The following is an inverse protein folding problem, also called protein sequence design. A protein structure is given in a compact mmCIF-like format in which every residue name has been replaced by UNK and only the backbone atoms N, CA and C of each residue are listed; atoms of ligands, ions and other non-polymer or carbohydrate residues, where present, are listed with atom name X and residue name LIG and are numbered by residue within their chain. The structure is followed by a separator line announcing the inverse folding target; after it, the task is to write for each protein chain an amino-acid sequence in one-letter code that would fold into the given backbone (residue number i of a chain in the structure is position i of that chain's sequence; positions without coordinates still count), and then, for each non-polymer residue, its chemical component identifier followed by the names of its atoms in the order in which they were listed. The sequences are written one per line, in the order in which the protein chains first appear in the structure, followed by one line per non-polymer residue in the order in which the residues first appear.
data_IF_002475171661
#
_entry.id   IF_002475171661
#
_cell.length_a   1.000
_cell.length_b   1.000
_cell.length_c   1.000
_cell.angle_alpha   90.00
_cell.angle_beta   90.00
_cell.angle_gamma   90.00
#
_symmetry.space_group_name_H-M   'P 1'
#
loop_
_entity.id
_entity.type
_entity.pdbx_description
1 polymer ?
#
# COMPACT_ATOMS: atom_id res chain seq x y z
N UNK A 1 12.89 -2.73 -19.85
CA UNK A 1 12.42 -2.17 -17.93
C UNK A 1 13.51 -2.95 -16.97
N UNK A 2 13.43 -4.47 -17.24
CA UNK A 2 13.48 -5.06 -15.98
C UNK A 2 15.48 -4.70 -15.67
N UNK A 3 16.00 -4.30 -15.99
CA UNK A 3 17.22 -3.56 -15.42
C UNK A 3 17.39 -2.39 -14.58
N UNK A 4 16.89 -1.52 -14.76
CA UNK A 4 16.50 -0.37 -13.94
C UNK A 4 15.92 -0.34 -12.85
N UNK A 5 14.57 -1.56 -12.61
CA UNK A 5 13.68 -1.81 -11.42
C UNK A 5 15.33 -2.92 -10.32
N UNK A 6 16.22 -3.74 -10.89
CA UNK A 6 16.85 -4.29 -10.03
C UNK A 6 18.39 -3.19 -9.51
N UNK A 7 18.25 -2.24 -10.17
CA UNK A 7 19.43 -0.93 -9.95
C UNK A 7 18.62 -0.16 -8.91
N UNK A 8 17.24 0.55 -8.93
CA UNK A 8 16.70 1.00 -7.87
C UNK A 8 16.30 0.22 -6.81
N UNK A 9 16.00 -0.96 -6.79
CA UNK A 9 15.77 -1.81 -5.94
C UNK A 9 16.88 -2.22 -4.82
N UNK A 10 18.15 -1.84 -5.29
CA UNK A 10 19.40 -1.97 -4.75
C UNK A 10 19.59 -0.60 -3.89
N UNK A 11 19.95 0.23 -4.98
CA UNK A 11 19.82 2.04 -4.74
C UNK A 11 19.26 2.20 -3.61
N UNK A 12 17.90 2.50 -3.48
CA UNK A 12 16.42 2.81 -3.01
C UNK A 12 17.06 2.33 -1.64
N UNK A 13 16.99 1.12 -1.14
CA UNK A 13 17.72 0.87 0.30
C UNK A 13 19.01 1.58 0.65
N UNK A 14 20.10 1.76 -0.26
CA UNK A 14 21.04 2.33 0.24
C UNK A 14 21.30 4.02 0.36
N UNK A 15 20.17 4.55 -0.58
CA UNK A 15 20.44 6.26 -0.30
C UNK A 15 20.00 6.08 0.78
N UNK A 16 18.46 5.27 1.43
CA UNK A 16 18.13 5.82 2.59
C UNK A 16 18.56 5.36 3.79
N UNK A 17 19.72 4.14 3.57
CA UNK A 17 21.01 3.86 4.83
C UNK A 17 22.00 5.18 4.94
N UNK A 18 22.17 5.89 3.60
CA UNK A 18 23.45 7.14 3.96
C UNK A 18 21.94 8.37 4.33
N UNK A 19 20.50 8.73 3.77
CA UNK A 19 19.88 9.67 4.38
C UNK A 19 19.52 9.80 5.63
N UNK A 20 18.98 8.42 6.03
CA UNK A 20 18.23 8.39 7.25
C UNK A 20 19.62 7.47 8.34
N UNK A 21 20.37 7.75 8.55
CA UNK A 21 21.34 6.84 9.37
C UNK A 21 20.62 6.22 10.52
N UNK A 22 20.49 5.47 10.57
CA UNK A 22 19.20 5.09 11.40
C UNK A 22 20.17 4.64 13.12
N UNK A 23 20.07 5.15 14.12
CA UNK A 23 20.33 5.48 15.35
C UNK A 23 20.63 4.23 16.02
N UNK A 24 19.77 3.37 15.69
CA UNK A 24 20.27 2.17 16.63
C UNK A 24 20.21 0.97 15.07
N UNK A 25 21.83 0.78 14.90
CA UNK A 25 22.06 -0.14 14.13
C UNK A 25 22.21 -2.18 14.06
N UNK A 26 22.38 -1.95 15.90
CA UNK A 26 22.43 -3.27 16.12
C UNK A 26 22.19 -3.42 17.31
N UNK A 27 20.87 -4.27 17.75
CA UNK A 27 19.68 -4.83 18.79
C UNK A 27 20.43 -5.99 19.26
N UNK A 28 21.59 -6.35 19.52
CA UNK A 28 21.88 -7.96 19.78
C UNK A 28 20.91 -8.96 20.67
N UNK A 29 20.29 -7.69 21.94
CA UNK A 29 18.99 -8.68 22.61
C UNK A 29 17.64 -8.85 21.74
N UNK A 30 17.46 -8.90 20.34
CA UNK A 30 16.28 -8.39 19.92
C UNK A 30 16.10 -10.16 19.36
N UNK A 31 16.94 -11.17 18.94
CA UNK A 31 16.53 -11.86 18.91
C UNK A 31 16.30 -13.14 20.50
N UNK A 32 16.84 -12.85 21.79
CA UNK A 32 16.40 -13.15 22.54
C UNK A 32 14.69 -12.87 23.33
N UNK A 33 14.61 -11.58 22.87
CA UNK A 33 13.38 -10.73 23.08
C UNK A 33 12.27 -11.20 22.44
N UNK A 34 12.38 -11.62 20.97
CA UNK A 34 12.10 -12.23 20.30
C UNK A 34 11.27 -13.87 20.36
N UNK A 35 11.87 -14.15 21.21
CA UNK A 35 11.87 -15.98 21.35
C UNK A 35 11.18 -15.83 22.64
N UNK A 36 11.50 -14.69 23.84
CA UNK A 36 10.85 -14.90 24.94
C UNK A 36 8.87 -13.84 25.09
N UNK A 37 9.02 -13.72 23.72
CA UNK A 37 7.72 -12.98 23.58
C UNK A 37 7.04 -14.02 22.69
N UNK A 38 7.58 -14.83 22.08
CA UNK A 38 7.31 -15.82 21.04
C UNK A 38 6.82 -17.00 22.47
N UNK A 39 7.26 -16.91 23.28
CA UNK A 39 6.92 -18.52 24.32
C UNK A 39 5.62 -17.45 25.47
N UNK A 40 5.75 -16.44 25.57
CA UNK A 40 4.63 -15.42 26.11
C UNK A 40 3.44 -15.68 25.51
N UNK A 41 3.55 -15.77 24.19
CA UNK A 41 2.20 -15.66 23.40
C UNK A 41 2.00 -16.91 23.38
N UNK A 42 2.21 -18.28 23.63
CA UNK A 42 2.09 -19.53 23.66
C UNK A 42 1.38 -19.88 22.42
N UNK A 43 1.02 -20.62 22.12
CA UNK A 43 0.15 -21.88 21.01
C UNK A 43 -0.72 -20.67 20.01
N UNK A 44 -0.77 -20.77 18.87
CA UNK A 44 -2.01 -20.03 18.05
C UNK A 44 -3.11 -20.35 18.59
N UNK A 45 -4.15 -19.34 19.10
CA UNK A 45 -5.39 -19.84 19.11
C UNK A 45 -5.78 -20.39 17.82
N UNK A 46 -7.67 -20.89 17.78
CA UNK A 46 -8.17 -21.41 16.79
C UNK A 46 -8.77 -19.90 15.69
N UNK A 47 -8.49 -18.76 16.37
CA UNK A 47 -9.12 -17.73 16.23
C UNK A 47 -8.13 -16.49 15.78
N UNK A 48 -6.99 -17.21 15.74
CA UNK A 48 -5.82 -16.68 14.76
C UNK A 48 -5.44 -17.42 13.68
N UNK A 49 -5.75 -18.95 13.76
CA UNK A 49 -5.97 -19.83 13.10
C UNK A 49 -7.02 -19.26 11.60
N UNK A 50 -8.09 -18.72 12.36
CA UNK A 50 -8.96 -18.62 11.37
C UNK A 50 -8.87 -17.39 10.49
N UNK A 51 -8.27 -16.14 11.01
CA UNK A 51 -7.53 -14.95 10.64
C UNK A 51 -6.47 -15.18 9.82
N UNK A 52 -5.27 -16.19 9.98
CA UNK A 52 -5.03 -16.34 8.97
C UNK A 52 -5.37 -17.25 7.66
N UNK A 53 -6.15 -17.95 8.03
CA UNK A 53 -6.94 -18.68 7.22
C UNK A 53 -7.76 -17.78 5.54
N UNK A 54 -8.59 -16.91 6.66
CA UNK A 54 -9.10 -15.74 5.35
C UNK A 54 -8.04 -14.85 4.76
N UNK A 55 -6.93 -14.49 5.47
CA UNK A 55 -5.91 -13.42 5.10
C UNK A 55 -5.14 -14.32 3.45
N UNK A 56 -5.13 -15.58 3.87
CA UNK A 56 -4.38 -16.22 2.57
C UNK A 56 -5.81 -16.68 1.82
N UNK A 57 -6.41 -16.94 2.17
CA UNK A 57 -7.91 -16.81 0.96
C UNK A 57 -8.06 -15.37 0.22
N UNK A 58 -8.46 -14.44 0.96
CA UNK A 58 -8.35 -12.80 -0.05
C UNK A 58 -7.07 -13.35 -0.66
N UNK A 59 -5.62 -13.23 -0.30
CA UNK A 59 -4.51 -13.65 -1.21
C UNK A 59 -4.74 -14.48 -2.59
N UNK A 60 -4.94 -15.24 -2.37
CA UNK A 60 -5.26 -16.47 -2.99
C UNK A 60 -6.16 -15.61 -4.09
N UNK A 61 -7.50 -14.68 -3.39
CA UNK A 61 -8.65 -14.23 -4.78
C UNK A 61 -7.77 -13.08 -5.61
N UNK A 62 -6.95 -12.51 -4.53
CA UNK A 62 -6.24 -11.70 -5.37
C UNK A 62 -5.38 -11.43 -6.25
N UNK A 63 -4.58 -12.63 -6.02
CA UNK A 63 -4.06 -13.06 -7.35
C UNK A 63 -4.91 -13.59 -8.75
N UNK A 64 -6.12 -14.40 -7.67
CA UNK A 64 -6.83 -14.97 -9.34
C UNK A 64 -7.72 -13.74 -9.76
N UNK A 65 -8.27 -12.51 -9.50
CA UNK A 65 -8.66 -11.52 -9.95
C UNK A 65 -7.56 -10.96 -10.81
N UNK A 66 -6.10 -11.16 -10.87
CA UNK A 66 -5.08 -10.20 -11.66
C UNK A 66 -4.61 -11.42 -12.85
N UNK A 67 -4.60 -12.42 -12.31
CA UNK A 67 -4.20 -13.37 -13.58
C UNK A 67 -5.46 -14.29 -14.42
N UNK A 68 -6.57 -14.43 -13.76
CA UNK A 68 -7.70 -14.79 -14.87
C UNK A 68 -8.89 -14.20 -14.51
N UNK A 69 -9.26 -13.42 -15.33
CA UNK A 69 -10.26 -11.94 -15.40
C UNK A 69 -11.54 -12.70 -16.03
N UNK A 70 -11.12 -13.81 -16.71
CA UNK A 70 -12.24 -14.63 -16.99
C UNK A 70 -13.28 -14.99 -16.31
N UNK A 71 -12.56 -15.57 -15.29
CA UNK A 71 -13.85 -16.60 -14.75
C UNK A 71 -13.66 -15.69 -12.85
N UNK A 72 -13.10 -15.07 -12.72
CA UNK A 72 -13.35 -14.17 -11.48
C UNK A 72 -13.64 -12.53 -12.09
N UNK A 73 -14.73 -11.92 -12.56
CA UNK A 73 -14.68 -10.33 -12.85
C UNK A 73 -14.81 -9.60 -12.07
N UNK A 74 -14.11 -9.96 -10.33
CA UNK A 74 -14.10 -8.95 -9.61
C UNK A 74 -12.78 -7.81 -9.39
N UNK A 75 -13.09 -6.66 -9.25
CA UNK A 75 -11.99 -5.71 -9.34
C UNK A 75 -10.81 -5.79 -7.59
N UNK A 76 -9.96 -5.85 -7.80
CA UNK A 76 -9.24 -5.53 -6.51
C UNK A 76 -9.38 -5.55 -5.18
N UNK A 77 -9.88 -3.96 -5.62
CA UNK A 77 -10.49 -3.43 -4.16
C UNK A 77 -12.17 -4.10 -3.85
N UNK A 78 -13.02 -4.58 -5.09
CA UNK A 78 -13.98 -5.78 -4.67
C UNK A 78 -13.39 -6.83 -3.64
N UNK A 79 -12.42 -7.69 -4.10
CA UNK A 79 -11.37 -8.43 -3.35
C UNK A 79 -11.62 -7.92 -1.94
N UNK A 80 -10.77 -6.70 -1.71
CA UNK A 80 -10.43 -6.53 -0.51
C UNK A 80 -11.59 -6.75 0.55
N UNK A 81 -13.02 -5.62 -0.08
CA UNK A 81 -14.19 -5.62 0.66
C UNK A 81 -14.74 -6.88 0.67
N UNK A 82 -14.93 -8.04 0.12
CA UNK A 82 -15.19 -9.32 0.27
C UNK A 82 -14.44 -9.95 1.50
N UNK A 83 -13.51 -9.95 1.22
CA UNK A 83 -12.50 -10.12 2.48
C UNK A 83 -12.54 -9.55 3.63
N UNK A 84 -12.80 -8.37 4.14
CA UNK A 84 -13.52 -7.48 5.08
C UNK A 84 -14.89 -7.97 5.68
N UNK A 85 -15.64 -8.20 4.55
CA UNK A 85 -16.91 -9.02 4.77
C UNK A 85 -16.96 -10.14 4.64
N UNK A 86 -16.25 -11.03 5.09
CA UNK A 86 -15.97 -12.47 5.30
C UNK A 86 -15.40 -12.42 7.04
N UNK A 87 -14.39 -11.68 7.25
CA UNK A 87 -13.99 -11.28 8.27
C UNK A 87 -15.56 -11.02 9.70
N UNK A 88 -16.35 -10.43 8.97
CA UNK A 88 -17.19 -9.65 9.87
C UNK A 88 -18.19 -11.16 9.86
N UNK A 89 -18.56 -11.90 9.04
CA UNK A 89 -19.23 -13.08 9.13
C UNK A 89 -18.50 -13.99 10.11
N UNK A 90 -17.45 -14.04 10.01
CA UNK A 90 -16.39 -15.23 10.98
C UNK A 90 -16.22 -14.56 12.39
N UNK A 91 -16.96 -13.19 12.69
CA UNK A 91 -17.55 -12.40 13.99
C UNK A 91 -15.46 -12.42 13.90
N UNK A 92 -14.28 -12.46 13.75
CA UNK A 92 -12.99 -12.01 13.69
C UNK A 92 -12.72 -10.69 13.97
N UNK A 93 -13.34 -10.18 13.37
CA UNK A 93 -13.63 -7.97 13.60
C UNK A 93 -14.58 -7.66 14.10
N UNK A 94 -14.74 -6.97 14.43
CA UNK A 94 -16.19 -5.87 15.21
C UNK A 94 -16.17 -4.83 13.98
N UNK A 95 -17.19 -4.10 13.86
CA UNK A 95 -17.72 -3.16 13.13
C UNK A 95 -17.07 -2.10 14.07
N UNK A 96 -17.97 -2.00 15.34
CA UNK A 96 -17.68 -0.93 16.04
C UNK A 96 -16.09 -0.88 16.41
N UNK A 97 -15.97 -1.70 16.87
CA UNK A 97 -13.83 -1.90 17.79
C UNK A 97 -13.19 -1.52 16.41
N UNK A 98 -13.41 -2.58 15.98
CA UNK A 98 -12.45 -2.76 14.33
C UNK A 98 -12.33 -1.70 12.99
N UNK A 99 -13.67 -1.39 12.96
CA UNK A 99 -13.88 -0.39 11.78
C UNK A 99 -13.85 0.60 12.04
N UNK A 100 -15.01 1.54 12.76
CA UNK A 100 -15.73 2.82 13.07
C UNK A 100 -14.19 3.46 14.02
N UNK A 101 -13.75 2.51 15.09
CA UNK A 101 -12.71 3.31 16.29
C UNK A 101 -11.02 3.74 15.11
N UNK A 102 -11.22 2.92 14.37
CA UNK A 102 -9.73 2.98 13.71
C UNK A 102 -9.54 4.49 12.70
N UNK A 103 -9.68 5.51 13.64
CA UNK A 103 -9.76 7.18 12.93
C UNK A 103 -8.50 7.00 11.56
N UNK A 104 -7.49 6.37 11.69
CA UNK A 104 -5.92 6.29 10.93
C UNK A 104 -6.21 5.89 9.28
N UNK A 105 -7.85 4.59 9.41
CA UNK A 105 -7.82 4.88 7.81
C UNK A 105 -9.13 5.85 7.99
N UNK A 106 -9.59 5.82 8.53
CA UNK A 106 -10.59 7.12 7.54
C UNK A 106 -9.85 8.79 7.44
N UNK A 107 -8.96 8.94 8.12
CA UNK A 107 -8.40 10.37 7.96
C UNK A 107 -7.54 9.88 6.69
N UNK A 108 -6.74 9.20 6.41
CA UNK A 108 -6.36 8.45 4.98
C UNK A 108 -7.20 8.82 3.88
N UNK A 109 -8.09 8.23 4.16
CA UNK A 109 -9.18 8.41 3.25
C UNK A 109 -9.59 9.85 2.68
N UNK A 110 -10.36 9.90 3.67
CA UNK A 110 -10.21 11.94 3.72
C UNK A 110 -9.43 12.58 3.20
N UNK A 111 -8.54 12.81 3.16
CA UNK A 111 -7.01 13.21 2.94
C UNK A 111 -6.74 12.79 1.27
N UNK A 112 -6.83 11.59 1.24
CA UNK A 112 -6.63 11.04 -0.32
C UNK A 112 -7.59 11.74 -1.28
N UNK A 113 -9.34 11.52 -0.88
CA UNK A 113 -10.23 11.99 -1.50
C UNK A 113 -9.99 13.64 -2.26
N UNK A 114 -10.20 14.11 -0.38
CA UNK A 114 -9.71 15.85 -1.21
C UNK A 114 -8.74 16.03 -2.26
N UNK A 115 -7.32 15.42 -2.17
CA UNK A 115 -5.86 15.57 -3.28
C UNK A 115 -6.51 14.89 -4.47
N UNK A 116 -7.51 14.03 -4.57
CA UNK A 116 -7.63 13.22 -6.03
C UNK A 116 -8.79 14.30 -6.38
N UNK A 117 -9.55 14.90 -5.70
CA UNK A 117 -10.45 15.90 -6.55
C UNK A 117 -9.66 17.17 -6.50
N UNK A 118 -8.66 17.89 -5.92
CA UNK A 118 -8.10 18.84 -6.41
C UNK A 118 -7.18 18.49 -7.70
N UNK A 119 -6.62 17.25 -7.81
CA UNK A 119 -6.21 17.29 -9.02
C UNK A 119 -6.97 16.96 -10.03
N UNK A 120 -7.93 16.39 -10.16
CA UNK A 120 -9.21 16.07 -11.11
C UNK A 120 -9.70 17.42 -11.46
N UNK A 121 -10.20 18.52 -10.76
CA UNK A 121 -10.05 19.88 -11.01
C UNK A 121 -9.58 20.72 -11.73
N UNK A 122 -7.82 20.17 -11.33
CA UNK A 122 -7.20 20.96 -12.07
C UNK A 122 -6.52 20.85 -13.55
N UNK A 123 -7.22 19.28 -13.60
CA UNK A 123 -7.18 18.65 -14.87
C UNK A 123 -8.18 18.94 -15.56
N UNK A 124 -9.55 19.12 -15.06
CA UNK A 124 -10.40 19.52 -15.80
C UNK A 124 -10.38 21.09 -16.36
N UNK A 125 -9.76 22.32 -15.44
CA UNK A 125 -9.32 23.08 -15.77
C UNK A 125 -8.05 23.25 -16.95
N UNK A 126 -7.69 22.57 -17.71
CA UNK A 126 -6.38 22.29 -18.31
C UNK A 126 -4.79 23.14 -18.11
N UNK A 127 -5.56 22.95 -16.33
CA UNK A 127 -3.65 23.75 -16.06
C UNK A 127 -2.41 23.32 -16.54
N UNK A 128 -2.66 21.23 -16.51
CA UNK A 128 -1.47 21.12 -17.09
C UNK A 128 -0.99 21.21 -18.31
N UNK A 129 -2.17 21.55 -19.23
CA UNK A 129 -1.98 21.35 -21.01
C UNK A 129 -1.32 23.05 -20.93
N UNK A 130 -2.23 23.83 -20.12
CA UNK A 130 -1.47 25.66 -19.84
C UNK A 130 0.07 25.42 -19.57
N UNK A 131 0.43 24.88 -18.85
CA UNK A 131 1.88 24.60 -17.64
C UNK A 131 2.89 23.53 -18.90
N UNK A 132 2.09 22.80 -19.75
CA UNK A 132 3.02 22.08 -20.52
C UNK A 132 3.63 23.26 -21.96
N UNK A 133 2.86 23.88 -22.33
CA UNK A 133 2.87 24.52 -23.23
C UNK A 133 3.92 26.10 -22.87
N UNK A 134 4.08 26.35 -21.68
CA UNK A 134 4.85 27.33 -20.88
C UNK A 134 6.48 26.67 -20.50
N UNK A 135 6.27 25.50 -20.35
CA UNK A 135 8.33 24.84 -20.05
C UNK A 135 7.97 24.55 -21.53
N UNK A 136 7.48 24.01 -22.54
CA UNK A 136 8.35 23.59 -23.72
C UNK A 136 9.23 24.45 -24.43
N UNK A 137 10.22 24.57 -23.85
CA UNK A 137 11.52 25.09 -24.74
C UNK A 137 12.01 24.23 -26.07
N UNK A 138 11.34 23.69 -26.43
CA UNK A 138 11.20 23.24 -27.76
C UNK A 138 10.78 24.41 -28.93
N UNK A 139 9.87 25.08 -28.79
CA UNK A 139 9.43 25.94 -29.29
C UNK A 139 10.11 27.27 -29.43
N UNK A 140 11.23 27.53 -28.83
CA UNK A 140 12.09 28.58 -28.95
C UNK A 140 12.89 28.40 -30.14
N UNK A 141 13.10 29.53 -31.26
CA UNK A 141 13.76 29.97 -32.72
C UNK A 141 14.71 29.58 -32.54
N UNK A 142 14.81 28.27 -33.28
CA UNK A 142 16.80 28.21 -32.60
C UNK A 142 17.85 29.50 -33.24
N UNK A 143 17.98 30.34 -32.73
CA UNK A 143 18.60 31.44 -33.13
C UNK A 143 19.92 31.03 -32.75
N UNK A 144 21.14 29.98 -33.45
CA UNK A 144 22.11 29.46 -33.84
C UNK A 144 22.87 30.72 -34.52
N UNK A 145 23.97 31.78 -34.15
CA UNK A 145 24.41 32.24 -35.58
C UNK A 145 25.38 31.42 -36.07
#
# INVERSE_FOLDING_TARGET
QAPVTLVSLILMPLVMLFLTKPEIRKTPEAPQIAKMRLEEMGPLSIREWTMLSCFLGVLILWILSSTVPSIFPFTTTGVAAMGVGVLLLLGIISVKDHIICNKGAFDLLLWFSILLMFASELKKKGFFEWLAVRIDFSSLPRQLP
#
